data_IF_639771511657
#
_entry.id   IF_639771511657
#
_cell.length_a   1.000
_cell.length_b   1.000
_cell.length_c   1.000
_cell.angle_alpha   90.00
_cell.angle_beta   90.00
_cell.angle_gamma   90.00
#
_symmetry.space_group_name_H-M   'P 1'
#
loop_
_entity.id
_entity.type
_entity.pdbx_description
1 polymer ?
#
# COMPACT_ATOMS: atom_id res chain seq x y z
N UNK A 1 75.31 53.63 -6.43
CA UNK A 1 74.18 54.62 -5.27
C UNK A 1 72.86 53.74 -5.79
N UNK A 2 72.61 52.61 -4.68
CA UNK A 2 71.26 52.05 -5.51
C UNK A 2 70.52 50.99 -3.68
N UNK A 3 68.93 52.05 -3.87
CA UNK A 3 69.09 52.13 -2.80
C UNK A 3 67.97 50.94 -2.83
N UNK A 4 67.52 49.85 -1.79
CA UNK A 4 66.84 49.32 -1.75
C UNK A 4 65.75 48.97 -0.76
N UNK A 5 64.05 49.12 -1.41
CA UNK A 5 63.32 49.49 -0.77
C UNK A 5 62.84 48.10 0.11
N UNK A 6 62.54 48.17 1.39
CA UNK A 6 61.29 47.27 1.86
C UNK A 6 60.36 47.12 1.86
N UNK A 7 59.47 46.31 1.38
CA UNK A 7 58.52 46.09 1.43
C UNK A 7 57.70 45.06 2.52
N UNK A 8 56.87 45.89 3.35
CA UNK A 8 56.28 45.25 4.84
C UNK A 8 55.43 44.02 4.46
N UNK A 9 55.98 42.33 5.33
CA UNK A 9 55.60 41.51 5.52
C UNK A 9 53.78 42.05 6.30
N UNK A 10 52.74 41.45 5.41
CA UNK A 10 51.79 41.26 5.56
C UNK A 10 51.22 39.93 6.77
N UNK A 11 51.70 40.09 8.00
CA UNK A 11 51.17 39.03 9.04
C UNK A 11 49.51 38.43 8.89
N UNK A 12 49.30 37.38 8.45
CA UNK A 12 47.83 36.86 8.53
C UNK A 12 47.77 36.49 9.91
N UNK A 13 46.58 36.96 10.44
CA UNK A 13 46.26 36.51 11.76
C UNK A 13 45.26 34.77 11.64
N UNK A 14 46.04 34.28 11.96
CA UNK A 14 45.64 32.52 11.60
C UNK A 14 44.91 32.26 12.69
N UNK A 15 44.39 33.28 13.39
CA UNK A 15 42.71 32.81 14.75
C UNK A 15 41.74 33.03 14.01
N UNK A 16 41.32 34.03 13.26
CA UNK A 16 40.10 34.57 12.56
C UNK A 16 39.55 33.64 11.13
N UNK A 17 40.91 32.82 10.40
CA UNK A 17 40.32 32.13 9.41
C UNK A 17 39.35 30.48 10.51
N UNK A 18 40.42 30.10 11.49
CA UNK A 18 39.57 28.51 12.32
C UNK A 18 38.01 28.91 12.53
N UNK A 19 38.49 30.35 13.33
CA UNK A 19 36.89 30.50 14.05
C UNK A 19 35.72 30.75 12.86
N UNK A 20 35.83 30.78 11.88
CA UNK A 20 35.06 30.66 10.69
C UNK A 20 34.90 29.38 10.08
N UNK A 21 35.61 28.62 10.11
CA UNK A 21 35.62 27.20 9.36
C UNK A 21 34.85 26.33 10.34
N UNK A 22 35.21 26.86 11.65
CA UNK A 22 34.38 25.94 12.85
C UNK A 22 32.62 26.54 12.85
N UNK A 23 32.71 27.49 12.50
CA UNK A 23 30.97 28.14 12.62
C UNK A 23 30.61 27.51 11.39
N UNK A 24 31.36 27.58 10.14
CA UNK A 24 29.98 27.12 9.42
C UNK A 24 30.17 25.36 9.44
N UNK A 25 30.96 24.71 9.61
CA UNK A 25 30.93 22.96 10.05
C UNK A 25 29.98 23.18 10.98
N UNK A 26 29.52 23.94 12.22
CA UNK A 26 28.73 23.70 13.33
C UNK A 26 27.21 24.06 12.60
N UNK A 27 27.34 25.08 11.82
CA UNK A 27 25.51 25.82 11.16
C UNK A 27 25.47 24.27 10.08
N UNK A 28 26.79 23.33 8.99
CA UNK A 28 26.35 22.17 8.53
C UNK A 28 25.75 21.08 9.21
N UNK A 29 26.19 20.88 10.18
CA UNK A 29 25.92 19.92 11.15
C UNK A 29 24.64 19.78 11.72
N UNK A 30 23.92 21.06 12.00
CA UNK A 30 22.69 21.59 12.46
C UNK A 30 21.48 21.41 11.38
N UNK A 31 22.25 21.92 10.08
CA UNK A 31 20.90 21.45 8.85
C UNK A 31 21.17 20.40 9.02
N UNK A 32 21.91 19.58 8.45
CA UNK A 32 21.98 18.26 8.33
C UNK A 32 21.19 17.09 9.47
N UNK A 33 21.41 17.69 11.03
CA UNK A 33 20.52 17.06 11.70
C UNK A 33 18.80 17.67 11.44
N UNK A 34 18.68 19.17 11.44
CA UNK A 34 17.17 19.28 11.39
C UNK A 34 16.66 18.12 9.86
N UNK A 35 17.52 18.34 9.04
CA UNK A 35 16.70 17.20 7.33
C UNK A 35 16.76 15.88 8.06
N UNK A 36 17.30 15.13 9.07
CA UNK A 36 17.45 13.78 9.32
C UNK A 36 15.90 13.69 10.30
N UNK A 37 15.57 14.53 10.59
CA UNK A 37 14.35 14.76 11.74
C UNK A 37 13.23 14.64 10.78
N UNK A 38 13.21 15.08 9.72
CA UNK A 38 11.77 15.15 8.66
C UNK A 38 11.95 13.30 8.34
N UNK A 39 12.94 13.31 8.00
CA UNK A 39 12.68 12.01 7.27
C UNK A 39 12.17 10.40 7.98
N UNK A 40 11.68 10.90 9.63
CA UNK A 40 11.06 9.70 9.76
C UNK A 40 9.69 9.81 10.47
N UNK A 41 8.63 10.79 9.60
CA UNK A 41 7.49 10.55 9.08
C UNK A 41 6.84 8.69 8.88
N UNK A 42 7.13 7.59 9.62
CA UNK A 42 6.84 6.28 9.43
C UNK A 42 5.08 6.37 9.05
N UNK A 43 5.10 5.63 7.62
CA UNK A 43 3.76 5.24 7.45
C UNK A 43 3.80 4.14 8.52
N UNK A 44 2.57 4.88 9.39
CA UNK A 44 2.40 3.21 9.90
C UNK A 44 1.85 2.36 9.63
N UNK A 45 2.33 0.85 9.04
CA UNK A 45 2.39 -0.03 8.78
C UNK A 45 0.90 -0.81 9.41
N UNK A 46 -0.17 -0.90 8.77
CA UNK A 46 -1.35 -1.91 9.62
C UNK A 46 -0.44 -3.08 9.69
N UNK A 47 -0.69 -3.76 11.02
CA UNK A 47 0.06 -4.97 11.80
C UNK A 47 -1.09 -5.43 12.27
N UNK A 48 -1.29 -7.44 11.83
CA UNK A 48 -1.82 -8.16 11.83
C UNK A 48 -2.42 -8.49 13.31
N UNK A 49 -0.84 -8.15 14.54
CA UNK A 49 -1.27 -8.55 15.89
C UNK A 49 -2.20 -7.64 16.38
N UNK A 50 -2.34 -6.18 15.85
CA UNK A 50 -3.60 -5.61 16.43
C UNK A 50 -4.79 -6.11 16.49
N UNK A 51 -5.01 -6.85 15.67
CA UNK A 51 -6.41 -7.71 15.05
C UNK A 51 -7.01 -8.58 15.52
N UNK A 52 -5.98 -9.70 16.74
CA UNK A 52 -6.06 -10.79 16.81
C UNK A 52 -7.63 -11.39 17.95
N UNK A 53 -7.74 -10.03 18.56
CA UNK A 53 -8.57 -9.99 19.94
C UNK A 53 -9.82 -9.46 19.43
N UNK A 54 -9.73 -8.63 17.82
CA UNK A 54 -11.33 -8.07 17.69
C UNK A 54 -12.57 -9.09 16.94
N UNK A 55 -13.33 -8.19 17.01
CA UNK A 55 -14.96 -8.94 17.02
C UNK A 55 -15.54 -7.87 15.86
N UNK A 56 -16.33 -8.32 14.95
CA UNK A 56 -16.82 -9.63 14.64
C UNK A 56 -15.95 -10.51 14.57
N UNK A 57 -15.26 -12.11 14.51
CA UNK A 57 -14.43 -12.80 13.66
C UNK A 57 -14.68 -12.87 12.43
N UNK A 58 -13.96 -12.51 11.42
CA UNK A 58 -13.56 -12.36 10.12
C UNK A 58 -12.94 -14.21 9.59
N UNK A 59 -13.51 -14.64 8.83
CA UNK A 59 -13.65 -16.06 8.08
C UNK A 59 -13.51 -15.69 6.68
N UNK A 60 -12.74 -16.13 5.69
CA UNK A 60 -12.56 -15.54 4.34
C UNK A 60 -13.58 -16.53 3.64
N UNK A 61 -13.47 -17.62 4.59
CA UNK A 61 -14.38 -19.04 3.18
C UNK A 61 -16.04 -18.52 3.55
N UNK A 62 -16.21 -18.52 5.01
CA UNK A 62 -17.46 -17.51 4.87
C UNK A 62 -18.50 -17.02 4.76
N UNK A 63 -17.21 -15.60 4.30
CA UNK A 63 -17.64 -14.64 4.49
C UNK A 63 -18.14 -14.40 2.44
N UNK A 64 -16.92 -15.21 2.19
CA UNK A 64 -17.18 -15.38 0.75
C UNK A 64 -17.82 -16.58 -0.21
N UNK A 65 -19.03 -17.39 0.86
CA UNK A 65 -20.09 -18.05 0.24
C UNK A 65 -21.35 -17.45 0.04
N UNK A 66 -21.91 -17.82 -1.49
CA UNK A 66 -23.18 -17.32 -1.52
C UNK A 66 -22.85 -16.18 -2.27
N UNK A 67 -24.03 -15.51 -2.89
CA UNK A 67 -24.11 -14.19 -3.51
C UNK A 67 -23.48 -12.49 -1.99
N UNK A 68 -22.70 -11.94 -2.77
CA UNK A 68 -22.38 -11.00 -2.24
C UNK A 68 -22.36 -9.64 -3.50
N UNK A 69 -22.88 -8.23 -2.66
CA UNK A 69 -22.98 -7.03 -3.72
C UNK A 69 -21.45 -6.07 -3.19
N UNK A 70 -20.84 -5.44 -4.21
CA UNK A 70 -19.73 -4.87 -3.50
C UNK A 70 -19.62 -2.97 -4.28
N UNK A 71 -19.46 -2.19 -3.72
CA UNK A 71 -19.82 -0.31 -4.56
C UNK A 71 -17.91 -0.14 -4.20
N UNK A 72 -17.11 0.17 -5.07
CA UNK A 72 -15.89 0.66 -4.95
C UNK A 72 -15.13 2.09 -5.81
N UNK A 73 -14.54 2.56 -4.78
CA UNK A 73 -13.71 3.57 -5.54
C UNK A 73 -12.17 3.40 -6.04
N UNK A 74 -11.68 4.02 -7.19
CA UNK A 74 -10.09 4.04 -6.88
C UNK A 74 -9.95 5.24 -7.08
N UNK A 75 -8.94 5.67 -6.35
CA UNK A 75 -8.37 6.69 -5.77
C UNK A 75 -6.51 7.29 -6.03
N UNK A 76 -6.09 7.94 -6.72
CA UNK A 76 -4.91 8.51 -6.76
C UNK A 76 -4.37 9.20 -6.07
N UNK A 77 -2.62 9.51 -5.78
CA UNK A 77 -2.03 9.62 -4.96
C UNK A 77 -2.40 11.07 -4.57
N UNK A 78 -3.15 12.28 -4.93
CA UNK A 78 -3.54 13.14 -4.12
C UNK A 78 -5.33 12.85 -3.48
N UNK A 79 -5.75 11.58 -3.81
CA UNK A 79 -6.57 11.53 -2.85
C UNK A 79 -8.37 11.66 -3.86
N UNK A 80 -7.77 11.63 -5.41
CA UNK A 80 -9.01 12.24 -6.54
C UNK A 80 -9.23 10.78 -7.16
N UNK A 81 -11.18 10.81 -6.66
CA UNK A 81 -11.72 9.75 -7.33
C UNK A 81 -11.29 9.34 -8.83
N UNK A 82 -10.83 8.10 -9.49
CA UNK A 82 -10.46 8.44 -10.54
C UNK A 82 -11.11 7.01 -11.40
N UNK A 83 -11.81 6.34 -10.66
CA UNK A 83 -13.09 5.57 -11.09
C UNK A 83 -13.55 5.27 -10.37
N UNK A 84 -14.83 4.55 -11.10
CA UNK A 84 -15.74 3.57 -9.37
C UNK A 84 -16.81 2.77 -10.31
N UNK A 85 -16.77 1.36 -9.41
CA UNK A 85 -17.53 0.47 -9.54
C UNK A 85 -18.87 -0.42 -9.19
N UNK A 86 -19.93 -1.13 -9.58
CA UNK A 86 -20.19 -2.59 -9.08
C UNK A 86 -19.40 -3.28 -8.85
N UNK A 87 -19.63 -4.27 -8.38
CA UNK A 87 -19.64 -5.55 -8.22
C UNK A 87 -20.79 -6.23 -7.70
N UNK A 88 -20.76 -7.42 -8.63
CA UNK A 88 -21.79 -8.38 -8.09
C UNK A 88 -20.91 -9.72 -7.90
N UNK A 89 -21.27 -10.74 -6.72
CA UNK A 89 -20.02 -11.56 -6.57
C UNK A 89 -20.68 -12.86 -6.06
N UNK A 90 -20.26 -14.13 -6.45
CA UNK A 90 -20.61 -15.58 -5.85
C UNK A 90 -19.51 -16.34 -5.81
N UNK A 91 -19.75 -16.34 -4.61
CA UNK A 91 -18.77 -17.71 -3.93
C UNK A 91 -19.39 -18.82 -4.17
N UNK A 92 -18.80 -19.83 -4.49
CA UNK A 92 -18.85 -21.45 -4.22
C UNK A 92 -17.67 -22.50 -3.13
N UNK A 93 -17.98 -23.59 -2.69
CA UNK A 93 -16.83 -23.75 -2.25
C UNK A 93 -17.02 -25.62 -2.62
N UNK A 94 -16.01 -26.15 -2.33
CA UNK A 94 -15.95 -27.50 -2.48
C UNK A 94 -14.93 -28.17 -1.53
N UNK A 95 -15.02 -28.74 -0.11
CA UNK A 95 -14.16 -28.38 0.29
C UNK A 95 -13.13 -27.42 0.91
N UNK A 96 -11.84 -27.60 0.86
CA UNK A 96 -11.14 -26.67 0.88
C UNK A 96 -11.19 -25.58 -0.30
N UNK A 97 -11.52 -25.81 -1.18
CA UNK A 97 -11.20 -25.49 -2.76
C UNK A 97 -12.28 -24.30 -2.68
N UNK A 98 -12.43 -23.06 -2.86
CA UNK A 98 -13.09 -21.98 -3.35
C UNK A 98 -13.62 -21.78 -5.16
N UNK A 99 -14.64 -21.08 -5.30
CA UNK A 99 -14.75 -20.34 -6.48
C UNK A 99 -15.10 -18.91 -6.11
N UNK A 100 -14.75 -17.87 -6.43
CA UNK A 100 -15.19 -16.70 -6.16
C UNK A 100 -15.20 -15.93 -7.69
N UNK A 101 -16.41 -15.86 -8.00
CA UNK A 101 -16.63 -14.95 -9.49
C UNK A 101 -17.32 -13.34 -9.15
N UNK A 102 -16.81 -12.62 -9.83
CA UNK A 102 -16.43 -10.91 -9.43
C UNK A 102 -17.20 -10.54 -10.95
N UNK A 103 -18.09 -10.08 -11.09
CA UNK A 103 -18.82 -8.84 -11.95
C UNK A 103 -18.49 -7.80 -11.97
N UNK A 104 -17.79 -7.15 -12.30
CA UNK A 104 -17.85 -5.58 -12.27
C UNK A 104 -18.23 -4.68 -13.10
N UNK A 105 -18.65 -3.94 -12.99
CA UNK A 105 -19.66 -2.54 -13.63
C UNK A 105 -18.82 -1.63 -13.46
N UNK A 106 -18.33 -0.94 -14.24
CA UNK A 106 -17.65 0.85 -14.02
C UNK A 106 -18.25 1.77 -14.14
N UNK A 107 -18.53 2.58 -13.92
CA UNK A 107 -19.51 4.22 -14.10
C UNK A 107 -19.48 4.78 -15.36
N UNK A 108 -17.73 4.37 -16.35
CA UNK A 108 -17.44 4.31 -17.79
C UNK A 108 -18.10 3.64 -18.68
N UNK A 109 -18.80 2.14 -18.26
CA UNK A 109 -19.66 1.12 -19.29
C UNK A 109 -19.09 0.67 -19.47
N UNK A 110 -17.48 0.23 -18.79
CA UNK A 110 -17.15 -1.20 -19.00
C UNK A 110 -16.93 -2.20 -18.10
N UNK A 111 -17.14 -3.50 -18.50
CA UNK A 111 -17.16 -4.40 -17.71
C UNK A 111 -15.97 -5.34 -17.67
N UNK A 112 -15.52 -6.04 -16.43
CA UNK A 112 -14.86 -7.37 -16.63
C UNK A 112 -15.45 -8.47 -15.40
N UNK A 113 -14.91 -9.55 -15.98
CA UNK A 113 -15.14 -10.35 -14.96
C UNK A 113 -14.03 -10.80 -14.58
N UNK A 114 -13.72 -11.67 -13.18
CA UNK A 114 -12.38 -12.20 -12.34
C UNK A 114 -13.10 -13.28 -11.85
N UNK A 115 -12.17 -14.82 -11.90
CA UNK A 115 -12.94 -15.31 -10.94
C UNK A 115 -11.03 -16.28 -10.40
N UNK A 116 -11.26 -16.38 -8.72
CA UNK A 116 -10.45 -16.64 -8.16
C UNK A 116 -11.19 -18.17 -8.08
N UNK A 117 -9.65 -18.84 -7.94
CA UNK A 117 -9.63 -20.23 -6.80
C UNK A 117 -8.53 -20.01 -6.27
N UNK A 118 -9.51 -19.77 -4.68
CA UNK A 118 -9.11 -19.89 -3.84
C UNK A 118 -8.55 -21.30 -2.46
N UNK A 119 -7.34 -21.69 -2.13
CA UNK A 119 -7.64 -22.61 -1.07
C UNK A 119 -7.69 -22.24 -0.25
N UNK A 120 -8.52 -22.92 0.86
CA UNK A 120 -8.60 -22.60 2.46
C UNK A 120 -7.09 -23.63 2.54
N UNK A 121 -5.99 -23.50 3.89
CA UNK A 121 -5.53 -23.81 4.53
C UNK A 121 -6.06 -24.66 5.38
N UNK A 122 -6.86 -24.45 6.23
CA UNK A 122 -7.47 -24.69 7.44
C UNK A 122 -6.91 -24.30 8.71
N UNK A 123 -6.17 -23.49 8.80
CA UNK A 123 -5.37 -22.37 9.57
C UNK A 123 -5.43 -21.09 9.72
N UNK A 124 -6.54 -20.56 8.88
CA UNK A 124 -6.76 -19.15 8.79
C UNK A 124 -5.77 -18.53 7.63
N UNK A 125 -4.86 -18.84 6.82
CA UNK A 125 -4.15 -18.65 5.87
C UNK A 125 -4.94 -19.22 4.59
N UNK A 126 -5.02 -18.76 3.75
CA UNK A 126 -5.38 -18.99 1.98
C UNK A 126 -4.37 -19.00 0.77
N UNK A 127 -4.43 -19.51 -0.58
CA UNK A 127 -3.52 -19.40 -1.38
C UNK A 127 -5.03 -19.01 -2.34
N UNK A 128 -4.40 -18.09 -3.25
CA UNK A 128 -5.77 -17.82 -4.43
C UNK A 128 -4.67 -17.12 -5.58
N UNK A 129 -5.48 -17.62 -6.77
CA UNK A 129 -5.26 -17.77 -8.49
C UNK A 129 -6.41 -16.75 -9.19
N UNK A 130 -6.33 -15.53 -9.67
CA UNK A 130 -7.03 -15.06 -11.35
C UNK A 130 -5.88 -15.03 -11.99
N UNK A 131 -6.55 -15.08 -13.35
CA UNK A 131 -5.73 -15.48 -14.93
C UNK A 131 -5.13 -13.64 -14.43
N UNK A 132 -4.93 -12.67 -14.19
CA UNK A 132 -4.68 -11.49 -13.99
C UNK A 132 -3.92 -11.14 -12.60
N UNK A 133 -3.62 -12.39 -12.02
CA UNK A 133 -2.70 -12.00 -10.86
C UNK A 133 -0.99 -13.03 -11.64
N UNK A 134 -0.09 -12.59 -11.09
CA UNK A 134 1.08 -13.13 -11.48
C UNK A 134 1.17 -13.49 -10.14
N UNK A 135 1.90 -15.47 -10.30
CA UNK A 135 2.14 -16.24 -9.39
C UNK A 135 0.46 -16.65 -8.49
N UNK A 136 0.48 -16.53 -7.09
CA UNK A 136 -0.30 -16.35 -6.88
C UNK A 136 -0.68 -15.26 -5.54
N UNK A 137 -1.70 -15.13 -4.89
CA UNK A 137 -2.42 -14.58 -3.79
C UNK A 137 -2.21 -15.26 -2.73
N UNK A 138 -1.68 -14.23 -1.29
CA UNK A 138 -1.52 -14.91 0.09
C UNK A 138 -2.49 -14.21 0.87
N UNK A 139 -3.46 -15.05 1.23
CA UNK A 139 -4.45 -14.92 2.51
C UNK A 139 -4.22 -15.01 3.85
N UNK A 140 -4.77 -14.24 4.71
CA UNK A 140 -4.53 -14.10 6.55
C UNK A 140 -5.74 -13.67 7.05
N UNK A 141 -6.11 -14.67 8.22
CA UNK A 141 -7.14 -14.09 8.80
C UNK A 141 -7.04 -13.70 10.52
N UNK A 142 -7.25 -12.64 10.89
CA UNK A 142 -6.73 -12.11 12.23
C UNK A 142 -8.42 -11.29 12.91
N UNK A 143 -8.59 -11.89 13.49
CA UNK A 143 -9.89 -11.63 14.45
C UNK A 143 -10.96 -10.98 13.32
N UNK A 144 -10.85 -9.63 13.58
CA UNK A 144 -12.19 -9.17 12.61
C UNK A 144 -11.20 -8.40 10.76
N UNK A 145 -10.40 -8.76 11.31
CA UNK A 145 -9.49 -8.50 9.97
C UNK A 145 -8.84 -9.47 9.09
N UNK A 146 -9.00 -9.31 7.61
CA UNK A 146 -8.31 -10.31 6.79
C UNK A 146 -7.08 -9.31 6.25
N UNK A 147 -6.37 -10.35 5.53
CA UNK A 147 -4.86 -9.33 4.53
C UNK A 147 -5.04 -10.41 3.21
N UNK A 148 -4.53 -9.39 2.02
CA UNK A 148 -4.74 -10.86 0.93
C UNK A 148 -3.72 -9.63 -0.11
N UNK A 149 -2.79 -10.56 -0.14
CA UNK A 149 -1.42 -10.25 -1.17
C UNK A 149 -1.39 -10.31 -2.22
N UNK A 150 -0.88 -10.13 -3.51
CA UNK A 150 -0.78 -10.33 -4.56
C UNK A 150 0.44 -9.21 -5.43
N UNK A 151 0.49 -9.82 -6.86
CA UNK A 151 0.89 -9.62 -8.05
C UNK A 151 0.19 -9.07 -9.05
N UNK A 152 -0.56 -7.95 -9.60
CA UNK A 152 -1.16 -7.88 -10.74
C UNK A 152 -0.86 -7.00 -12.12
N UNK A 153 -1.10 -7.44 -13.05
CA UNK A 153 -0.90 -7.04 -14.38
C UNK A 153 -1.62 -6.27 -14.73
N UNK A 154 -1.68 -4.23 -14.37
CA UNK A 154 -2.61 -3.64 -14.73
C UNK A 154 -2.27 -2.77 -15.70
N UNK A 155 -3.35 -2.78 -16.45
CA UNK A 155 -3.17 -2.43 -17.94
C UNK A 155 -3.08 -0.77 -18.14
N UNK A 156 -2.05 0.72 -18.11
CA UNK A 156 -2.27 1.37 -18.29
C UNK A 156 -2.01 2.06 -19.91
N UNK A 157 -2.48 3.00 -20.39
CA UNK A 157 -2.73 2.73 -21.98
C UNK A 157 -2.39 1.50 -22.52
N UNK A 158 -1.37 1.95 -23.17
CA UNK A 158 -0.81 0.81 -24.04
C UNK A 158 -0.26 0.19 -23.36
N UNK A 159 0.03 0.37 -22.06
CA UNK A 159 0.90 -0.64 -21.46
C UNK A 159 0.47 -1.46 -20.28
N UNK A 160 1.42 -2.22 -19.75
CA UNK A 160 1.08 -3.24 -18.28
C UNK A 160 1.95 -2.71 -17.64
N UNK A 161 1.76 -2.87 -16.26
CA UNK A 161 2.90 -2.68 -15.19
C UNK A 161 2.43 -3.80 -14.25
N UNK A 162 3.14 -4.01 -13.45
CA UNK A 162 3.61 -5.14 -11.72
C UNK A 162 3.26 -4.44 -10.83
N UNK A 163 1.89 -4.34 -10.33
CA UNK A 163 1.54 -3.48 -9.12
C UNK A 163 1.84 -4.49 -7.88
N UNK A 164 1.78 -4.39 -6.54
CA UNK A 164 1.90 -5.50 -5.84
C UNK A 164 0.75 -4.79 -5.43
N UNK A 165 -0.34 -5.03 -4.97
CA UNK A 165 -1.38 -5.26 -3.74
C UNK A 165 -1.42 -6.00 -2.70
N UNK A 166 -1.50 -4.86 -1.94
CA UNK A 166 -2.21 -4.80 -0.19
C UNK A 166 -3.32 -4.99 0.24
N UNK A 167 -3.93 -5.57 0.24
CA UNK A 167 -5.70 -5.31 0.56
C UNK A 167 -6.05 -5.77 2.06
N UNK A 168 -6.18 -4.59 2.28
CA UNK A 168 -7.29 -5.19 4.24
C UNK A 168 -8.54 -4.89 4.61
N UNK A 169 -9.03 -6.46 4.85
CA UNK A 169 -10.53 -6.21 4.81
C UNK A 169 -10.79 -6.38 6.79
N UNK A 170 -12.07 -5.96 6.79
CA UNK A 170 -12.38 -5.72 7.82
C UNK A 170 -13.70 -5.77 8.16
N UNK A 171 -14.26 -6.76 9.04
CA UNK A 171 -15.56 -7.27 9.04
C UNK A 171 -15.97 -6.31 10.50
N UNK A 172 -17.63 -6.02 9.71
CA UNK A 172 -18.54 -5.15 10.66
C UNK A 172 -19.25 -6.31 10.85
N UNK A 173 -20.65 -5.82 11.65
CA UNK A 173 -22.12 -6.28 11.93
C UNK A 173 -22.89 -6.27 10.26
N UNK A 174 -23.55 -7.04 10.62
CA UNK A 174 -24.95 -7.13 9.47
C UNK A 174 -24.24 -7.50 8.15
N UNK A 175 -23.12 -8.68 8.39
CA UNK A 175 -22.49 -9.05 7.02
C UNK A 175 -21.89 -7.81 5.96
N UNK A 176 -21.48 -6.67 6.96
CA UNK A 176 -20.71 -5.87 5.89
C UNK A 176 -18.95 -6.19 6.19
N UNK A 177 -18.61 -6.04 5.11
CA UNK A 177 -17.14 -5.84 4.78
C UNK A 177 -16.63 -4.58 4.28
N UNK A 178 -15.68 -4.08 4.69
CA UNK A 178 -14.76 -2.81 4.49
C UNK A 178 -13.31 -3.46 4.17
N UNK A 179 -13.03 -2.99 2.96
CA UNK A 179 -12.14 -3.11 2.14
C UNK A 179 -11.28 -1.67 1.64
N UNK A 180 -9.83 -2.33 2.00
CA UNK A 180 -8.79 -0.90 1.62
C UNK A 180 -7.81 -1.70 1.02
N UNK A 181 -7.33 -1.55 -0.20
CA UNK A 181 -6.18 -2.25 -1.14
C UNK A 181 -5.43 -1.06 -1.29
N UNK A 182 -3.76 -1.28 -1.20
CA UNK A 182 -3.15 -0.60 -1.45
C UNK A 182 -2.09 -0.99 -2.98
N UNK A 183 -2.23 0.15 -3.83
CA UNK A 183 -1.57 -0.55 -4.99
C UNK A 183 -0.02 0.33 -5.05
N UNK A 184 1.01 -0.85 -4.75
CA UNK A 184 1.97 -0.53 -4.75
C UNK A 184 3.29 -1.10 -5.96
N UNK A 185 4.35 -0.10 -6.22
CA UNK A 185 5.44 -0.09 -7.23
C UNK A 185 6.80 0.32 -6.33
N UNK A 186 7.69 -0.24 -6.18
CA UNK A 186 9.10 0.39 -5.57
C UNK A 186 8.73 0.65 -4.38
N UNK A 187 7.89 -0.02 -3.52
CA UNK A 187 7.47 0.31 -2.01
C UNK A 187 6.79 1.73 -1.93
N UNK A 188 5.93 2.46 -2.79
CA UNK A 188 5.49 3.39 -3.21
C UNK A 188 4.27 2.86 -3.76
N UNK A 189 2.97 3.55 -2.56
CA UNK A 189 1.52 3.73 -2.94
C UNK A 189 1.29 4.50 -4.03
N UNK A 190 0.56 4.04 -5.35
CA UNK A 190 0.53 4.86 -6.30
C UNK A 190 -1.24 5.01 -6.50
N UNK A 191 -1.77 4.08 -5.84
CA UNK A 191 -3.43 3.90 -5.89
C UNK A 191 -3.79 3.86 -4.54
N UNK A 192 -5.29 3.85 -3.85
CA UNK A 192 -5.48 3.11 -3.32
C UNK A 192 -6.99 2.98 -3.92
N UNK A 193 -7.43 1.57 -3.48
CA UNK A 193 -9.06 1.15 -3.47
C UNK A 193 -9.65 0.85 -2.53
N UNK A 194 -11.08 1.51 -2.14
CA UNK A 194 -11.43 1.12 -1.18
C UNK A 194 -12.68 0.47 -1.54
N UNK A 195 -13.46 -0.42 -1.04
CA UNK A 195 -15.04 -1.33 -1.36
C UNK A 195 -15.57 -1.73 -0.54
N UNK A 196 -16.89 -1.36 -0.16
CA UNK A 196 -17.58 -1.86 0.32
C UNK A 196 -18.09 -2.93 0.18
N UNK A 197 -18.48 -4.09 1.03
CA UNK A 197 -19.35 -5.44 0.35
C UNK A 197 -20.38 -5.51 1.44
N UNK A 198 -21.10 -6.33 0.86
CA UNK A 198 -22.29 -6.70 1.92
C UNK A 198 -22.81 -8.08 1.10
N UNK A 199 -23.11 -8.85 2.15
CA UNK A 199 -24.06 -10.43 1.71
C UNK A 199 -25.21 -10.22 1.48
N UNK A 200 -26.16 -10.75 0.69
CA UNK A 200 -26.80 -10.36 -0.20
C UNK A 200 -27.87 -11.43 0.70
#
# INVERSE_FOLDING_TARGET
MRTIFFSPLIAIKSGQTLNVIAASAKKLLATLLCLSAFASVGCSSINSPDYLKTQPKFDLKTYFTGPLKAWGIVQDRSGKVIQQFDVAMHGSWNNNVGTLVEDFTYYDGKKQTRVWTIIDKGDGTYEGRADDIVDKALGFNFGNAGQWTYVMEVPVKDTSYRMRFDDWMWAMNDGVLMNRSYMKKFGITFAEVTIFMQKQ
#
